data_IF_972259691083
#
_entry.id   IF_972259691083
#
_cell.length_a   1.000
_cell.length_b   1.000
_cell.length_c   1.000
_cell.angle_alpha   90.00
_cell.angle_beta   90.00
_cell.angle_gamma   90.00
#
_symmetry.space_group_name_H-M   'P 1'
#
loop_
_entity.id
_entity.type
_entity.pdbx_description
1 polymer ?
#
# COMPACT_ATOMS: atom_id res chain seq x y z
N UNK A 1 -16.22 -1.81 -2.90
CA UNK A 1 -16.23 -2.74 -1.92
C UNK A 1 -15.52 -3.05 -0.68
N UNK A 2 -16.21 -3.54 0.34
CA UNK A 2 -15.70 -3.86 1.62
C UNK A 2 -15.18 -5.32 2.01
N UNK A 3 -13.97 -5.53 2.27
CA UNK A 3 -13.40 -6.89 2.88
C UNK A 3 -13.21 -6.97 4.26
N UNK A 4 -13.51 -8.12 5.48
CA UNK A 4 -13.31 -8.36 6.06
C UNK A 4 -13.06 -9.48 6.32
N UNK A 5 -11.71 -9.28 7.22
CA UNK A 5 -10.63 -10.50 7.74
C UNK A 5 -10.80 -10.90 9.42
N UNK A 6 -11.43 -11.39 9.89
CA UNK A 6 -11.24 -11.67 11.27
C UNK A 6 -9.92 -12.69 11.99
N UNK A 7 -9.11 -12.21 13.05
CA UNK A 7 -7.57 -12.56 13.10
C UNK A 7 -7.63 -12.78 14.59
N UNK A 8 -7.04 -13.62 15.28
CA UNK A 8 -6.62 -13.76 16.68
C UNK A 8 -6.71 -12.14 17.39
N UNK A 9 -7.50 -11.69 17.90
CA UNK A 9 -7.21 -10.15 18.60
C UNK A 9 -7.76 -9.51 18.07
N UNK A 10 -8.19 -9.23 16.81
CA UNK A 10 -8.92 -7.91 16.06
C UNK A 10 -9.70 -8.92 14.47
N UNK A 11 -9.83 -7.49 13.86
CA UNK A 11 -10.17 -7.24 12.33
C UNK A 11 -9.72 -6.87 11.67
N UNK A 12 -9.23 -7.04 10.67
CA UNK A 12 -8.96 -6.14 9.08
C UNK A 12 -9.89 -5.99 8.53
N UNK A 13 -10.24 -5.12 8.46
CA UNK A 13 -11.04 -4.00 6.91
C UNK A 13 -10.55 -3.36 6.08
N UNK A 14 -10.37 -4.27 4.69
CA UNK A 14 -10.17 -3.61 3.40
C UNK A 14 -10.96 -2.41 2.98
N UNK A 15 -11.32 -1.30 2.61
CA UNK A 15 -12.04 -0.47 1.74
C UNK A 15 -11.42 -0.46 0.49
N UNK A 16 -12.14 -1.08 -0.58
CA UNK A 16 -11.67 -0.60 -1.97
C UNK A 16 -12.81 0.01 -2.60
N UNK A 17 -11.96 1.45 -3.24
CA UNK A 17 -12.82 2.34 -3.74
C UNK A 17 -14.14 2.65 -2.87
N UNK A 18 -14.01 3.22 -1.51
CA UNK A 18 -14.88 3.42 -0.74
C UNK A 18 -15.84 4.82 -1.32
N UNK A 19 -17.06 4.94 -1.08
CA UNK A 19 -18.21 5.87 -0.83
C UNK A 19 -18.10 6.38 0.38
N UNK A 20 -18.03 7.93 0.10
CA UNK A 20 -18.22 8.56 1.49
C UNK A 20 -18.77 8.22 2.44
N UNK A 21 -20.31 7.45 2.38
CA UNK A 21 -20.67 6.53 2.83
C UNK A 21 -20.28 5.52 3.93
N UNK A 22 -19.68 4.71 2.71
CA UNK A 22 -18.93 3.29 3.66
C UNK A 22 -18.10 4.02 4.60
N UNK A 23 -17.15 4.92 4.25
CA UNK A 23 -16.02 5.41 5.39
C UNK A 23 -16.62 6.13 6.51
N UNK A 24 -17.81 6.99 6.35
CA UNK A 24 -18.56 7.13 7.63
C UNK A 24 -19.11 6.04 8.38
N UNK A 25 -19.57 4.84 7.96
CA UNK A 25 -19.96 3.77 9.03
C UNK A 25 -19.05 3.23 9.61
N UNK A 26 -17.69 2.64 8.56
CA UNK A 26 -16.42 2.23 9.51
C UNK A 26 -16.04 3.47 10.79
N UNK A 27 -16.01 4.61 9.90
CA UNK A 27 -15.71 5.65 11.16
C UNK A 27 -16.33 5.37 12.50
N UNK A 28 -17.96 5.40 12.61
CA UNK A 28 -18.53 5.34 13.31
C UNK A 28 -18.11 3.64 14.22
N UNK A 29 -17.65 2.74 13.31
CA UNK A 29 -17.61 1.18 14.09
C UNK A 29 -16.53 1.17 14.91
N UNK A 30 -15.46 1.88 14.35
CA UNK A 30 -14.68 2.12 15.24
C UNK A 30 -13.84 3.15 15.74
N UNK A 31 -14.94 3.87 16.11
CA UNK A 31 -14.54 5.38 16.51
C UNK A 31 -13.40 5.83 16.06
N UNK A 32 -13.22 6.29 14.71
CA UNK A 32 -12.22 6.96 14.19
C UNK A 32 -12.51 8.70 14.09
N UNK A 33 -12.30 9.46 14.85
CA UNK A 33 -12.32 10.29 14.85
C UNK A 33 -12.25 11.61 13.46
N UNK A 34 -13.56 12.63 13.86
CA UNK A 34 -13.77 13.16 12.25
C UNK A 34 -12.44 13.69 11.71
N UNK A 35 -11.20 14.06 12.34
CA UNK A 35 -10.08 14.67 11.93
C UNK A 35 -9.51 13.34 10.84
N UNK A 36 -9.41 11.89 11.42
CA UNK A 36 -8.81 11.08 10.65
C UNK A 36 -10.02 10.56 9.39
N UNK A 37 -11.29 10.89 9.65
CA UNK A 37 -12.39 10.53 8.84
C UNK A 37 -12.05 11.40 7.46
N UNK A 38 -11.66 12.62 7.98
CA UNK A 38 -11.55 13.56 6.59
C UNK A 38 -10.33 13.31 6.19
N UNK A 39 -9.23 12.96 6.49
CA UNK A 39 -8.20 12.50 5.55
C UNK A 39 -8.13 10.99 4.73
N UNK A 40 -9.37 10.38 5.42
CA UNK A 40 -9.71 9.38 4.36
C UNK A 40 -10.47 9.15 2.85
N UNK A 41 -11.13 10.58 3.39
CA UNK A 41 -12.38 11.31 1.91
C UNK A 41 -11.83 11.43 0.70
N UNK A 42 -10.08 11.60 0.63
CA UNK A 42 -10.47 12.00 -0.63
C UNK A 42 -8.35 11.46 -0.63
N UNK A 43 -7.86 11.13 -1.46
CA UNK A 43 -6.78 10.94 -1.76
C UNK A 43 -5.78 12.10 -1.67
N UNK A 44 -4.87 11.95 -1.14
CA UNK A 44 -3.52 12.60 -0.43
C UNK A 44 -2.40 12.84 -1.16
N UNK A 45 -1.69 14.34 -1.44
CA UNK A 45 -0.62 14.05 -2.12
C UNK A 45 0.95 13.50 -2.21
N UNK A 46 0.90 13.19 -0.49
CA UNK A 46 2.25 13.13 -0.06
C UNK A 46 2.00 12.13 0.89
N UNK A 47 2.88 11.32 1.55
CA UNK A 47 2.80 10.33 2.72
C UNK A 47 2.26 11.18 4.46
N UNK A 48 1.76 10.81 4.73
CA UNK A 48 1.23 11.33 5.95
C UNK A 48 1.42 10.59 7.59
N UNK A 49 1.60 10.87 8.21
CA UNK A 49 1.17 9.88 9.89
C UNK A 49 0.50 11.39 10.59
N UNK A 50 -0.71 10.86 11.15
CA UNK A 50 -1.04 11.28 11.86
C UNK A 50 -1.86 10.37 13.43
N UNK A 51 -2.49 10.78 14.14
CA UNK A 51 -2.48 10.58 15.23
C UNK A 51 -3.69 10.87 16.05
N UNK A 52 -4.81 10.14 16.37
CA UNK A 52 -5.85 10.43 17.19
C UNK A 52 -6.91 9.43 18.01
N UNK A 53 -7.26 9.63 19.34
CA UNK A 53 -8.33 8.47 19.98
C UNK A 53 -7.31 7.30 20.24
N UNK A 54 -6.48 6.75 19.91
CA UNK A 54 -5.41 5.66 20.66
C UNK A 54 -5.43 4.88 18.72
N UNK A 55 -5.38 5.87 17.85
CA UNK A 55 -6.01 5.18 16.46
C UNK A 55 -4.48 5.88 15.65
N UNK A 56 -3.77 5.31 14.69
CA UNK A 56 -2.49 5.77 14.09
C UNK A 56 -2.90 5.55 12.89
N UNK A 57 -3.09 6.88 11.81
CA UNK A 57 -3.52 6.50 10.24
C UNK A 57 -1.48 6.77 9.78
N UNK A 58 -1.11 6.15 8.86
CA UNK A 58 -0.47 6.12 8.14
C UNK A 58 -0.92 6.39 6.50
N UNK A 59 -0.48 7.44 5.90
CA UNK A 59 -0.83 7.29 4.58
C UNK A 59 0.69 6.96 3.37
N UNK A 60 0.72 6.10 2.80
CA UNK A 60 1.68 5.77 1.97
C UNK A 60 1.50 5.58 0.37
N UNK A 61 2.35 5.67 -0.46
CA UNK A 61 2.39 5.91 -2.22
C UNK A 61 3.03 5.05 -2.77
N UNK A 62 2.35 4.16 -3.40
CA UNK A 62 3.47 2.56 -3.77
C UNK A 62 3.44 2.73 -5.60
N UNK A 63 4.32 2.82 -6.05
CA UNK A 63 4.78 2.95 -7.31
C UNK A 63 3.61 1.81 -8.14
N UNK A 64 2.90 2.47 -9.40
CA UNK A 64 2.26 1.11 -10.00
C UNK A 64 2.42 1.77 -11.12
N UNK A 65 2.32 0.41 -12.34
CA UNK A 65 2.10 0.71 -13.48
C UNK A 65 1.10 1.62 -14.27
N UNK A 66 1.24 2.96 -14.61
CA UNK A 66 0.58 3.46 -15.21
C UNK A 66 -0.34 2.67 -16.42
N UNK A 67 -1.13 3.49 -16.63
CA UNK A 67 -1.98 2.50 -18.22
C UNK A 67 -1.79 3.06 -19.85
N UNK A 68 -0.97 4.30 -19.11
CA UNK A 68 -0.17 4.43 -20.73
C UNK A 68 1.32 4.24 -20.42
N UNK A 69 2.49 3.88 -21.47
CA UNK A 69 3.35 3.69 -21.69
C UNK A 69 4.40 5.24 -21.43
N UNK A 70 4.66 5.07 -20.13
CA UNK A 70 5.62 6.00 -19.70
C UNK A 70 5.12 6.80 -18.39
N UNK A 71 3.73 7.29 -17.95
CA UNK A 71 3.25 7.60 -16.89
C UNK A 71 3.64 6.90 -15.33
N UNK A 72 4.83 7.45 -14.53
CA UNK A 72 4.36 6.50 -13.36
C UNK A 72 3.50 6.69 -12.26
N UNK A 73 2.40 6.26 -12.13
CA UNK A 73 1.48 6.61 -10.73
C UNK A 73 1.97 6.08 -9.71
N UNK A 74 1.46 6.59 -8.67
CA UNK A 74 1.72 6.38 -7.49
C UNK A 74 0.08 6.06 -6.89
N UNK A 75 -0.07 4.38 -6.06
CA UNK A 75 -1.52 4.27 -5.95
C UNK A 75 -1.16 4.24 -4.03
N UNK A 76 -2.11 5.50 -4.12
CA UNK A 76 -2.31 5.58 -1.87
C UNK A 76 -2.90 4.19 -1.29
N UNK A 77 -1.97 4.08 -0.66
CA UNK A 77 -2.97 3.08 0.86
C UNK A 77 -2.89 4.02 2.04
N UNK A 78 -3.58 4.06 2.53
CA UNK A 78 -4.54 4.22 4.09
C UNK A 78 -4.10 3.75 5.02
N UNK A 79 -3.33 3.19 6.21
CA UNK A 79 -3.40 2.22 7.10
C UNK A 79 -3.82 2.94 8.67
N UNK A 80 -4.81 2.55 9.01
CA UNK A 80 -5.87 2.92 10.03
C UNK A 80 -5.00 1.85 11.20
N UNK A 81 -4.17 1.97 12.38
CA UNK A 81 -4.23 0.83 13.16
C UNK A 81 -4.67 1.33 14.71
N UNK A 82 -5.28 0.76 15.15
CA UNK A 82 -5.84 0.70 16.66
C UNK A 82 -5.42 -0.65 17.30
N UNK A 83 -6.07 -0.74 18.74
CA UNK A 83 -5.42 -2.22 19.35
C UNK A 83 -6.35 -3.37 18.89
N UNK A 84 -7.38 -3.23 18.35
CA UNK A 84 -7.70 -4.60 18.08
C UNK A 84 -8.13 -4.96 16.39
N UNK A 85 -7.72 -3.74 15.89
CA UNK A 85 -8.16 -3.21 14.20
C UNK A 85 -7.14 -2.58 13.50
N UNK A 86 -7.01 -3.08 12.28
CA UNK A 86 -6.54 -2.72 11.35
C UNK A 86 -7.63 -2.18 9.96
N UNK A 87 -7.72 -1.01 9.21
CA UNK A 87 -8.17 -0.71 8.64
C UNK A 87 -7.35 -0.25 7.40
N UNK A 88 -7.58 -0.06 6.24
CA UNK A 88 -7.09 -0.23 5.08
C UNK A 88 -8.07 0.92 4.30
N UNK A 89 -7.06 1.70 3.43
CA UNK A 89 -8.38 2.59 2.38
C UNK A 89 -7.60 2.67 1.16
N UNK A 90 -8.43 2.21 -0.06
CA UNK A 90 -7.27 2.41 -1.23
C UNK A 90 -8.20 3.20 -2.25
N UNK A 91 -8.33 3.67 -3.07
CA UNK A 91 -8.40 4.50 -3.80
C UNK A 91 -9.15 4.10 -5.69
N UNK A 92 -8.04 2.71 -5.97
CA UNK A 92 -7.47 2.16 -7.16
C UNK A 92 -8.25 0.73 -6.91
N UNK A 93 -7.79 -0.27 -7.32
CA UNK A 93 -7.25 -1.53 -7.40
C UNK A 93 -5.93 -1.69 -7.34
N UNK A 94 -5.68 -2.12 -5.64
CA UNK A 94 -4.35 -2.45 -5.39
C UNK A 94 -3.74 -4.08 -5.55
N UNK A 95 -3.11 -4.81 -6.49
CA UNK A 95 -3.36 -6.17 -6.51
C UNK A 95 -2.58 -6.85 -5.73
N UNK A 96 -1.45 -6.61 -5.04
CA UNK A 96 -1.19 -7.02 -3.60
C UNK A 96 -1.92 -7.42 -2.93
N UNK A 97 -3.11 -6.54 -2.40
CA UNK A 97 -3.88 -6.36 -1.46
C UNK A 97 -5.10 -7.19 -1.91
N UNK A 98 -5.38 -7.21 -3.43
CA UNK A 98 -6.21 -7.85 -3.34
C UNK A 98 -5.84 -9.67 -3.45
N UNK A 99 -4.66 -9.98 -4.20
CA UNK A 99 -4.37 -11.23 -3.91
C UNK A 99 -4.08 -11.57 -2.14
N UNK A 100 -3.61 -10.70 -1.33
CA UNK A 100 -3.47 -10.69 0.24
C UNK A 100 -4.83 -11.34 0.63
N UNK A 101 -6.04 -10.60 -0.19
CA UNK A 101 -7.50 -10.63 0.37
C UNK A 101 -8.00 -12.61 0.09
N UNK A 102 -7.52 -12.96 -1.23
CA UNK A 102 -7.92 -14.03 -1.81
C UNK A 102 -6.70 -15.24 -1.09
N UNK A 103 -5.59 -14.73 -0.52
CA UNK A 103 -5.01 -15.94 0.18
C UNK A 103 -5.71 -16.37 1.59
N UNK A 104 -6.25 -14.87 2.15
CA UNK A 104 -6.89 -15.08 3.68
C UNK A 104 -7.70 -15.77 3.34
N UNK A 105 -9.08 -15.78 2.59
CA UNK A 105 -10.20 -16.00 2.43
C UNK A 105 -9.92 -17.97 1.70
N UNK A 106 -8.70 -18.54 1.17
CA UNK A 106 -8.06 -19.39 0.90
C UNK A 106 -7.74 -20.34 2.36
N UNK A 107 -6.99 -19.89 3.12
CA UNK A 107 -6.75 -20.05 4.42
C UNK A 107 -7.47 -20.50 5.42
N UNK A 108 -8.20 -19.58 5.28
CA UNK A 108 -9.58 -19.58 6.48
C UNK A 108 -10.66 -21.00 6.16
N UNK A 109 -10.44 -21.27 4.70
CA UNK A 109 -11.62 -22.63 4.38
C UNK A 109 -10.79 -23.46 4.62
N UNK A 110 -9.18 -23.51 5.06
CA UNK A 110 -8.74 -25.05 5.03
C UNK A 110 -8.30 -24.83 6.27
N UNK A 111 -7.70 -23.87 7.37
CA UNK A 111 -7.22 -23.99 8.43
C UNK A 111 -7.87 -23.81 9.87
N UNK A 112 -9.18 -22.73 9.59
CA UNK A 112 -9.83 -21.92 10.16
C UNK A 112 -8.94 -20.02 10.15
N UNK A 113 -9.36 -19.67 11.39
CA UNK A 113 -8.44 -18.39 11.74
C UNK A 113 -7.25 -19.25 12.54
N UNK A 114 -6.90 -18.52 11.58
CA UNK A 114 -4.76 -18.76 12.23
C UNK A 114 -4.54 -17.68 13.59
N UNK A 115 -4.28 -17.71 14.28
CA UNK A 115 -3.59 -17.37 15.44
C UNK A 115 -2.91 -15.96 15.11
N UNK A 116 -3.22 -15.01 14.07
CA UNK A 116 -2.57 -14.11 13.82
C UNK A 116 -3.04 -12.37 14.92
N UNK A 117 -1.69 -12.28 15.57
CA UNK A 117 -2.21 -11.20 16.06
C UNK A 117 -2.02 -9.86 15.58
N UNK A 118 -2.44 -8.49 15.93
CA UNK A 118 -2.54 -7.13 14.89
C UNK A 118 -1.51 -6.83 14.27
N UNK A 119 -0.39 -7.20 15.35
CA UNK A 119 1.20 -7.26 15.04
C UNK A 119 1.04 -8.11 13.46
N UNK A 120 0.85 -9.18 13.75
CA UNK A 120 1.98 -10.04 12.75
C UNK A 120 0.54 -9.89 11.68
N UNK A 121 -0.38 -9.44 11.47
CA UNK A 121 -1.20 -9.40 10.75
C UNK A 121 -0.41 -7.81 9.82
N UNK A 122 -0.60 -6.84 10.51
CA UNK A 122 0.47 -5.78 10.06
C UNK A 122 1.82 -6.04 9.45
N UNK A 123 2.29 -6.85 9.98
CA UNK A 123 3.84 -7.32 8.94
C UNK A 123 3.14 -8.34 8.05
N UNK A 124 2.80 -8.48 8.00
CA UNK A 124 1.69 -9.53 6.63
C UNK A 124 1.76 -8.66 5.73
N UNK A 125 1.03 -7.49 6.20
CA UNK A 125 0.20 -6.43 5.35
C UNK A 125 1.27 -5.61 4.53
N UNK A 126 2.36 -5.64 5.49
CA UNK A 126 3.33 -4.30 4.64
C UNK A 126 4.16 -5.37 4.09
N UNK A 127 4.50 -7.05 4.51
CA UNK A 127 5.11 -7.08 3.44
C UNK A 127 4.56 -7.77 1.99
N UNK A 128 3.09 -8.33 1.86
CA UNK A 128 2.72 -7.92 0.95
C UNK A 128 3.00 -6.60 -0.20
N UNK A 129 2.58 -5.35 0.39
CA UNK A 129 3.17 -4.41 -0.41
C UNK A 129 4.35 -3.95 -0.90
N UNK A 130 5.39 -4.08 -0.09
CA UNK A 130 6.71 -4.10 -0.03
C UNK A 130 7.38 -5.38 -1.41
N UNK A 131 6.65 -6.17 -1.19
CA UNK A 131 6.88 -7.65 -2.29
C UNK A 131 6.44 -6.81 -3.66
N UNK A 132 5.92 -6.44 -3.99
CA UNK A 132 4.77 -5.72 -4.83
C UNK A 132 6.46 -4.46 -5.41
N UNK A 133 6.65 -3.61 -4.75
CA UNK A 133 8.08 -3.02 -5.24
C UNK A 133 8.77 -3.41 -5.49
N UNK A 134 9.86 -4.37 -4.75
CA UNK A 134 10.57 -5.52 -5.01
C UNK A 134 10.29 -5.99 -6.12
N UNK A 135 9.15 -6.67 -6.69
CA UNK A 135 8.98 -6.99 -7.78
C UNK A 135 8.54 -6.16 -9.20
N UNK A 136 8.07 -4.70 -8.68
CA UNK A 136 8.56 -3.79 -9.85
C UNK A 136 10.16 -3.62 -10.31
N UNK A 137 10.78 -3.04 -8.90
CA UNK A 137 12.12 -3.47 -8.72
C UNK A 137 12.71 -4.14 -9.90
N UNK A 138 12.79 -5.26 -9.64
CA UNK A 138 13.20 -6.47 -10.84
C UNK A 138 12.37 -6.67 -12.29
N UNK A 139 11.17 -5.86 -12.60
CA UNK A 139 11.02 -5.29 -14.26
C UNK A 139 11.08 -4.63 -14.39
N UNK A 140 11.42 -3.40 -13.71
CA UNK A 140 13.29 -2.14 -14.28
C UNK A 140 14.28 -2.98 -14.81
N UNK A 141 14.92 -3.70 -13.92
CA UNK A 141 16.04 -4.22 -14.10
C UNK A 141 16.07 -4.89 -15.64
N UNK A 142 15.07 -5.99 -15.84
CA UNK A 142 14.75 -6.84 -16.60
C UNK A 142 14.52 -5.94 -18.07
N UNK A 143 13.38 -4.63 -17.60
CA UNK A 143 13.50 -3.68 -19.15
C UNK A 143 15.35 -3.32 -19.54
N UNK A 144 15.97 -2.52 -18.76
CA UNK A 144 17.05 -2.16 -18.74
C UNK A 144 17.71 -3.20 -19.62
N UNK A 145 18.44 -5.03 -19.12
CA UNK A 145 18.87 -5.29 -19.79
C UNK A 145 18.15 -5.50 -21.29
N UNK A 146 17.46 -5.33 -21.52
CA UNK A 146 16.51 -6.01 -22.82
C UNK A 146 16.84 -4.61 -23.69
N UNK A 147 17.10 -3.36 -22.64
CA UNK A 147 17.78 -2.17 -23.79
C UNK A 147 19.13 -1.86 -24.06
N UNK A 148 19.59 -2.50 -23.51
CA UNK A 148 20.99 -2.60 -23.55
C UNK A 148 21.21 -3.76 -24.72
N UNK A 149 21.09 -4.88 -25.10
CA UNK A 149 20.82 -5.42 -25.91
C UNK A 149 20.18 -4.94 -27.25
N UNK A 150 19.24 -4.33 -27.21
CA UNK A 150 18.65 -3.44 -28.35
C UNK A 150 19.75 -2.66 -28.75
N UNK A 151 20.63 -2.33 -27.62
CA UNK A 151 21.57 -1.15 -28.73
C UNK A 151 22.82 -1.39 -29.08
N UNK A 152 22.94 -2.66 -28.67
CA UNK A 152 23.99 -3.53 -29.62
C UNK A 152 23.80 -4.20 -30.66
N UNK A 153 22.51 -4.36 -31.15
CA UNK A 153 21.90 -4.32 -32.37
C UNK A 153 21.53 -3.62 -33.28
N UNK A 154 21.64 -2.13 -33.03
CA UNK A 154 21.71 -1.01 -33.57
C UNK A 154 20.63 -0.24 -33.87
N UNK A 155 19.50 -0.48 -32.96
CA UNK A 155 18.48 0.29 -32.66
C UNK A 155 18.56 1.39 -31.86
N UNK A 156 19.70 2.14 -32.38
CA UNK A 156 19.84 3.56 -31.19
C UNK A 156 18.96 4.33 -30.61
N UNK A 157 18.02 4.88 -32.06
CA UNK A 157 17.06 5.91 -31.16
C UNK A 157 15.87 5.49 -30.29
N UNK A 158 15.75 4.07 -30.51
CA UNK A 158 14.11 3.65 -29.72
C UNK A 158 15.12 3.41 -28.54
N UNK A 159 16.13 2.69 -28.44
CA UNK A 159 17.25 2.75 -26.77
C UNK A 159 17.19 4.20 -26.21
N UNK A 160 17.19 5.05 -26.56
CA UNK A 160 17.22 6.13 -26.22
C UNK A 160 16.12 6.76 -25.69
N UNK A 161 14.95 6.55 -26.10
CA UNK A 161 13.89 6.77 -25.06
C UNK A 161 13.20 5.87 -24.20
N UNK A 162 13.37 4.85 -24.41
CA UNK A 162 13.60 3.29 -23.41
C UNK A 162 14.23 3.63 -21.93
N UNK A 163 15.78 4.27 -22.42
CA UNK A 163 16.37 4.27 -21.51
C UNK A 163 15.74 5.73 -20.36
N UNK A 164 15.34 6.35 -21.31
CA UNK A 164 14.85 7.59 -20.67
C UNK A 164 13.49 7.28 -19.76
N UNK A 165 12.64 6.43 -20.73
CA UNK A 165 11.34 6.15 -19.61
C UNK A 165 11.63 4.72 -18.24
N UNK A 166 12.87 4.23 -18.35
CA UNK A 166 13.03 3.54 -17.26
C UNK A 166 14.07 4.46 -16.40
N UNK A 167 14.80 5.45 -16.56
CA UNK A 167 15.18 6.07 -16.03
C UNK A 167 13.98 7.37 -14.94
N UNK A 168 13.28 7.86 -15.87
CA UNK A 168 12.10 8.68 -14.86
C UNK A 168 11.27 7.49 -13.85
N UNK A 169 10.91 6.71 -14.29
CA UNK A 169 10.07 5.49 -13.96
C UNK A 169 11.08 4.98 -12.17
N UNK A 170 12.13 4.97 -12.19
CA UNK A 170 12.98 4.27 -11.14
C UNK A 170 13.16 5.87 -10.65
N UNK A 171 13.62 6.83 -10.94
CA UNK A 171 13.22 8.32 -9.86
C UNK A 171 12.30 8.37 -9.42
N UNK A 172 10.99 8.05 -9.97
CA UNK A 172 9.80 8.33 -9.14
C UNK A 172 9.63 7.31 -8.26
N UNK A 173 9.70 5.84 -8.49
CA UNK A 173 9.93 4.35 -7.36
C UNK A 173 10.58 5.17 -6.03
N UNK A 174 12.27 5.55 -6.53
CA UNK A 174 13.11 6.48 -5.52
C UNK A 174 12.35 7.51 -4.60
N UNK A 175 11.70 8.33 -5.23
CA UNK A 175 11.37 9.24 -4.65
C UNK A 175 10.14 8.85 -3.40
N UNK A 176 8.95 7.76 -4.15
CA UNK A 176 8.16 7.50 -3.79
C UNK A 176 8.64 6.96 -2.28
N UNK A 177 9.48 6.35 -2.31
CA UNK A 177 10.02 5.34 -1.21
C UNK A 177 10.38 6.35 -0.12
N UNK A 178 11.64 7.06 -0.73
CA UNK A 178 12.18 8.44 0.27
C UNK A 178 11.17 9.18 0.89
N UNK A 179 9.76 9.75 0.47
CA UNK A 179 8.92 10.60 1.06
C UNK A 179 8.06 9.83 1.98
N UNK A 180 8.62 8.63 1.90
CA UNK A 180 7.62 7.96 3.42
C UNK A 180 8.23 6.93 4.09
N UNK A 181 9.82 7.11 4.05
CA UNK A 181 11.13 6.94 5.10
C UNK A 181 10.18 7.33 6.23
N UNK A 182 10.88 8.21 6.67
CA UNK A 182 10.27 9.13 7.95
C UNK A 182 8.48 9.10 8.04
N UNK A 183 7.54 9.58 7.86
CA UNK A 183 6.34 8.50 7.90
C UNK A 183 5.96 7.37 8.46
N UNK A 184 7.06 6.29 7.79
CA UNK A 184 6.58 5.32 8.47
C UNK A 184 7.44 5.13 9.63
N UNK A 185 8.82 4.94 9.60
CA UNK A 185 9.99 5.47 10.89
C UNK A 185 9.19 5.81 12.02
N UNK A 186 8.46 7.09 12.13
CA UNK A 186 7.53 7.58 13.10
C UNK A 186 5.79 6.92 13.50
N UNK A 187 5.44 6.08 12.33
CA UNK A 187 4.80 5.28 12.62
C UNK A 187 4.84 4.05 13.42
N UNK A 188 5.83 3.65 13.14
CA UNK A 188 6.47 2.52 14.03
C UNK A 188 7.10 2.48 15.07
N UNK A 189 7.49 3.50 15.28
CA UNK A 189 7.67 4.44 16.51
C UNK A 189 6.40 4.17 17.49
N UNK A 190 5.35 4.81 17.03
CA UNK A 190 4.39 4.78 17.72
C UNK A 190 3.51 3.54 17.99
N UNK A 191 3.53 2.83 17.25
CA UNK A 191 3.21 1.49 17.22
C UNK A 191 4.42 0.74 18.45
N UNK A 192 5.58 1.14 18.87
CA UNK A 192 6.33 0.31 19.54
C UNK A 192 6.03 1.15 21.43
N UNK A 193 5.62 3.03 21.25
CA UNK A 193 4.92 2.93 22.37
C UNK A 193 3.64 3.06 22.99
N UNK A 194 2.75 2.60 21.86
CA UNK A 194 1.18 1.84 22.49
C UNK A 194 1.12 0.95 22.08
N UNK A 195 1.09 -0.31 23.47
CA UNK A 195 0.64 -1.39 23.05
C UNK A 195 -0.82 -1.29 22.14
N UNK A 196 -0.73 -1.41 20.88
CA UNK A 196 -2.06 -1.52 20.09
C UNK A 196 -2.30 -3.56 20.33
#
# INVERSE_FOLDING_TARGET
MLFRHEYQGGVWVDLEQPTGDEIRDVAKEFSIDERLERELLLPTPTPLLASEGGLALLVLHFPAHGAEDGITESQEVDVIVGKNVIVTVRYEVIAPLHHLQKLLEAQKLVSGNAALTTDVMLEVLFAHLYTSVHDHTNHIVDRLARIEQDMFDGAERKTILSILQVSREFLHMETALADQEEPLGRFLAVLAEHEF
#
